data_IF_471764140390
#
_entry.id   IF_471764140390
#
_cell.length_a   1.000
_cell.length_b   1.000
_cell.length_c   1.000
_cell.angle_alpha   90.00
_cell.angle_beta   90.00
_cell.angle_gamma   90.00
#
_symmetry.space_group_name_H-M   'P 1'
#
loop_
_entity.id
_entity.type
_entity.pdbx_description
1 polymer ?
#
# COMPACT_ATOMS: atom_id res chain seq x y z
N UNK A 1 46.90 34.53 16.97
CA UNK A 1 44.94 33.98 17.29
C UNK A 1 45.18 32.73 16.83
N UNK A 2 44.48 31.51 17.07
CA UNK A 2 45.10 29.73 16.92
C UNK A 2 44.08 29.27 15.36
N UNK A 3 44.77 29.33 14.27
CA UNK A 3 44.21 28.56 13.44
C UNK A 3 44.33 27.21 13.11
N UNK A 4 45.39 26.45 13.77
CA UNK A 4 45.43 25.57 13.74
C UNK A 4 44.53 24.32 14.55
N UNK A 5 43.71 25.06 15.71
CA UNK A 5 42.94 24.24 16.26
C UNK A 5 41.79 24.41 15.56
N UNK A 6 41.10 25.51 14.92
CA UNK A 6 40.11 25.09 14.29
C UNK A 6 40.01 24.71 13.34
N UNK A 7 40.94 23.89 12.39
CA UNK A 7 40.97 23.27 11.36
C UNK A 7 40.58 21.67 11.77
N UNK A 8 41.01 21.72 12.79
CA UNK A 8 40.90 19.81 13.49
C UNK A 8 39.91 19.69 14.12
N UNK A 9 39.03 20.83 14.69
CA UNK A 9 37.64 20.55 14.98
C UNK A 9 36.49 20.24 13.87
N UNK A 10 36.51 21.13 12.82
CA UNK A 10 35.74 21.21 11.55
C UNK A 10 36.14 19.54 10.67
N UNK A 11 36.94 19.25 10.74
CA UNK A 11 37.37 17.82 10.25
C UNK A 11 37.14 16.60 11.11
N UNK A 12 36.96 16.94 12.29
CA UNK A 12 36.54 16.18 12.93
C UNK A 12 34.54 15.89 13.20
N UNK A 13 33.91 17.40 12.87
CA UNK A 13 32.71 17.49 12.72
C UNK A 13 32.33 16.91 11.56
N UNK A 14 33.02 17.16 10.27
CA UNK A 14 32.71 16.54 8.86
C UNK A 14 32.83 14.81 8.81
N UNK A 15 33.40 13.91 9.86
CA UNK A 15 33.81 13.08 9.77
C UNK A 15 32.39 12.63 10.79
N UNK A 16 31.89 12.95 11.63
CA UNK A 16 30.70 12.83 12.33
C UNK A 16 29.75 12.75 11.29
N UNK A 17 29.54 13.58 10.83
CA UNK A 17 28.50 14.14 9.69
C UNK A 17 28.71 13.13 8.86
N UNK A 18 29.07 12.64 8.08
CA UNK A 18 29.50 11.24 7.11
C UNK A 18 28.82 10.07 8.09
N UNK A 19 29.16 9.80 8.90
CA UNK A 19 29.28 8.32 9.74
C UNK A 19 27.13 8.56 9.82
N UNK A 20 26.57 9.87 10.23
CA UNK A 20 25.13 9.84 10.26
C UNK A 20 24.72 10.27 9.64
N UNK A 21 25.27 10.31 8.22
CA UNK A 21 24.47 9.78 6.73
C UNK A 21 24.30 8.63 6.56
N UNK A 22 25.63 8.02 6.30
CA UNK A 22 25.52 6.52 6.09
C UNK A 22 24.80 5.72 7.33
N UNK A 23 24.16 6.06 8.53
CA UNK A 23 23.92 5.53 8.95
C UNK A 23 22.19 5.56 8.98
N UNK A 24 21.29 6.94 8.51
CA UNK A 24 20.75 7.34 8.04
C UNK A 24 19.96 7.18 6.77
N UNK A 25 21.05 6.42 6.13
CA UNK A 25 21.03 5.81 4.38
C UNK A 25 20.76 4.19 4.84
N UNK A 26 21.13 4.19 5.81
CA UNK A 26 21.00 2.16 5.73
C UNK A 26 19.76 2.20 6.32
N UNK A 27 19.46 2.78 7.53
CA UNK A 27 17.76 2.73 8.14
C UNK A 27 16.68 2.91 6.90
N UNK A 28 16.99 4.05 6.49
CA UNK A 28 16.11 4.60 5.13
C UNK A 28 15.91 3.03 4.01
N UNK A 29 17.16 2.65 3.73
CA UNK A 29 17.18 1.47 2.53
C UNK A 29 16.34 -0.08 3.61
N UNK A 30 16.44 -0.01 4.87
CA UNK A 30 15.89 -1.16 5.52
C UNK A 30 14.59 -1.17 5.42
N UNK A 31 14.07 0.05 5.69
CA UNK A 31 12.52 0.21 5.85
C UNK A 31 11.86 0.29 4.58
N UNK A 32 12.45 0.81 3.33
CA UNK A 32 11.83 0.89 2.22
C UNK A 32 11.74 -0.71 1.89
N UNK A 33 13.02 -1.64 2.43
CA UNK A 33 12.95 -2.81 1.40
C UNK A 33 12.29 -3.82 2.40
N UNK A 34 11.66 -3.20 3.86
CA UNK A 34 10.56 -4.00 4.32
C UNK A 34 9.25 -3.79 4.00
N UNK A 35 9.24 -2.67 3.85
CA UNK A 35 7.80 -1.99 2.90
C UNK A 35 7.46 -3.03 1.81
N UNK A 36 8.48 -2.74 1.01
CA UNK A 36 8.30 -4.16 -0.41
C UNK A 36 7.87 -5.33 -0.19
N UNK A 37 9.00 -5.79 0.95
CA UNK A 37 8.96 -7.42 0.87
C UNK A 37 7.53 -7.92 1.71
N UNK A 38 6.89 -6.45 3.02
CA UNK A 38 5.11 -6.30 3.30
C UNK A 38 4.56 -6.77 2.31
N UNK A 39 4.37 -5.77 0.89
CA UNK A 39 3.59 -5.74 -0.12
C UNK A 39 3.63 -6.88 -0.85
N UNK A 40 4.96 -8.03 -1.00
CA UNK A 40 5.07 -8.58 -1.72
C UNK A 40 4.07 -10.08 -1.12
N UNK A 41 4.57 -9.87 -0.07
CA UNK A 41 3.85 -11.19 0.80
C UNK A 41 2.27 -11.12 1.66
N UNK A 42 1.95 -9.72 1.67
CA UNK A 42 0.64 -9.79 2.29
C UNK A 42 0.24 -8.40 0.95
N UNK A 43 0.14 -9.36 -0.16
CA UNK A 43 -1.03 -8.33 -1.56
C UNK A 43 -2.24 -8.64 -0.85
N UNK A 44 -2.49 -7.02 -1.12
CA UNK A 44 -4.12 -6.25 -1.19
C UNK A 44 -5.06 -7.57 -1.64
N UNK A 45 -6.01 -8.07 -0.95
CA UNK A 45 -6.89 -9.01 -1.27
C UNK A 45 -7.63 -8.01 -2.18
N UNK A 46 -7.26 -8.53 -4.22
CA UNK A 46 -7.55 -7.55 -5.32
C UNK A 46 -9.02 -7.31 -4.91
N UNK A 47 -9.43 -6.32 -6.00
CA UNK A 47 -10.43 -5.54 -5.30
C UNK A 47 -11.90 -6.56 -5.37
N UNK A 48 -12.74 -6.85 -4.30
CA UNK A 48 -14.02 -7.37 -3.74
C UNK A 48 -15.35 -6.91 -4.59
N UNK A 49 -15.18 -7.14 -5.46
CA UNK A 49 -16.70 -6.78 -6.81
C UNK A 49 -17.77 -7.73 -5.91
N UNK A 50 -18.78 -7.06 -5.75
CA UNK A 50 -20.08 -7.68 -5.81
C UNK A 50 -20.70 -7.36 -7.07
N UNK A 51 -20.88 -8.39 -7.81
CA UNK A 51 -22.09 -8.35 -8.86
C UNK A 51 -23.60 -9.11 -8.29
N UNK A 52 -24.05 -8.60 -8.40
CA UNK A 52 -25.79 -9.16 -8.33
C UNK A 52 -26.09 -9.41 -10.03
N UNK A 53 -26.34 -10.74 -10.17
CA UNK A 53 -27.04 -11.32 -11.44
C UNK A 53 -28.96 -11.56 -10.97
N UNK A 54 -29.00 -11.60 -12.37
CA UNK A 54 -30.55 -12.30 -12.82
C UNK A 54 -30.62 -13.95 -12.27
N UNK A 55 -31.61 -14.28 -11.98
CA UNK A 55 -32.06 -15.78 -11.89
C UNK A 55 -31.34 -16.90 -13.03
N UNK A 56 -30.92 -16.34 -14.31
CA UNK A 56 -29.74 -16.55 -15.64
C UNK A 56 -28.81 -16.77 -15.38
N UNK A 57 -28.26 -16.13 -14.10
CA UNK A 57 -26.82 -15.81 -13.54
C UNK A 57 -26.38 -14.65 -14.66
N UNK A 58 -27.31 -13.74 -15.39
CA UNK A 58 -26.23 -13.09 -16.01
C UNK A 58 -26.43 -11.41 -15.71
N UNK A 59 -25.82 -10.27 -15.76
CA UNK A 59 -25.92 -9.52 -15.13
C UNK A 59 -26.19 -8.25 -15.61
N UNK A 60 -26.90 -8.87 -16.86
CA UNK A 60 -28.27 -7.92 -17.73
C UNK A 60 -29.67 -8.28 -17.43
N UNK A 61 -30.30 -6.96 -17.72
CA UNK A 61 -31.82 -7.04 -17.51
C UNK A 61 -32.01 -7.61 -15.82
N UNK A 62 -31.26 -6.77 -15.60
CA UNK A 62 -32.31 -6.60 -13.70
C UNK A 62 -33.55 -6.61 -13.71
N UNK A 63 -34.26 -7.12 -13.18
CA UNK A 63 -35.68 -6.50 -12.88
C UNK A 63 -36.04 -5.27 -11.38
N UNK A 64 -35.74 -4.16 -12.52
CA UNK A 64 -36.13 -2.69 -12.18
C UNK A 64 -37.32 -2.40 -11.59
N UNK A 65 -38.49 -2.89 -11.89
CA UNK A 65 -39.99 -2.85 -11.35
C UNK A 65 -40.10 -4.03 -10.70
N UNK A 66 -40.71 -3.57 -9.39
CA UNK A 66 -41.30 -4.54 -8.44
C UNK A 66 -42.43 -4.47 -8.04
N UNK A 67 -43.40 -4.87 -8.23
CA UNK A 67 -44.87 -5.31 -8.06
C UNK A 67 -45.13 -5.47 -6.02
N UNK A 68 -46.00 -4.83 -5.79
CA UNK A 68 -46.49 -4.98 -4.21
C UNK A 68 -46.68 -6.53 -4.52
N UNK A 69 -46.47 -7.27 -3.30
CA UNK A 69 -46.89 -8.62 -3.04
C UNK A 69 -45.90 -9.79 -3.98
N UNK A 70 -44.79 -9.23 -4.36
CA UNK A 70 -43.88 -10.41 -5.51
C UNK A 70 -42.70 -10.52 -4.86
N UNK A 71 -42.13 -12.06 -5.30
CA UNK A 71 -41.26 -12.15 -4.68
C UNK A 71 -40.08 -12.10 -5.70
N UNK A 72 -38.47 -11.16 -5.36
CA UNK A 72 -37.93 -11.04 -6.71
C UNK A 72 -36.70 -11.77 -5.99
N UNK A 73 -35.93 -12.43 -6.79
CA UNK A 73 -34.80 -13.37 -6.65
C UNK A 73 -33.72 -12.88 -7.15
N UNK A 74 -32.39 -12.87 -6.73
CA UNK A 74 -31.22 -12.63 -7.36
C UNK A 74 -30.12 -12.96 -6.81
N UNK A 75 -29.21 -13.06 -7.66
CA UNK A 75 -27.68 -13.90 -6.88
C UNK A 75 -26.96 -13.24 -6.69
N UNK A 76 -25.61 -13.34 -5.81
CA UNK A 76 -24.77 -12.97 -5.20
C UNK A 76 -23.65 -13.43 -6.05
N UNK A 77 -23.05 -12.72 -6.90
CA UNK A 77 -21.41 -13.12 -7.09
C UNK A 77 -20.40 -12.30 -6.63
N UNK A 78 -19.65 -12.98 -5.73
CA UNK A 78 -18.39 -12.72 -5.09
C UNK A 78 -17.21 -12.88 -6.40
N UNK A 79 -16.78 -12.07 -6.56
CA UNK A 79 -15.69 -12.29 -7.94
C UNK A 79 -14.48 -11.10 -7.20
N UNK A 80 -13.38 -12.07 -7.27
CA UNK A 80 -11.85 -11.70 -6.56
C UNK A 80 -11.22 -11.18 -8.00
N UNK A 81 -10.62 -10.12 -8.25
CA UNK A 81 -10.06 -9.65 -9.43
C UNK A 81 -8.88 -9.56 -9.30
#
# INVERSE_FOLDING_TARGET
MNEKSNKKDSNISNKHFEILLKVCLVIGIIIISGFIIYYIFTPEPGYVTLGILNEDRRAENYPTEASVNESVFFLLLLKII
#
